data_IF_710291928646
#
_entry.id   IF_710291928646
#
_cell.length_a   1.000
_cell.length_b   1.000
_cell.length_c   1.000
_cell.angle_alpha   90.00
_cell.angle_beta   90.00
_cell.angle_gamma   90.00
#
_symmetry.space_group_name_H-M   'P 1'
#
loop_
_entity.id
_entity.type
_entity.pdbx_description
1 polymer ?
#
# COMPACT_ATOMS: atom_id res chain seq x y z
N UNK A 1 -20.11 -39.95 -1.41
CA UNK A 1 -19.69 -38.77 -1.69
C UNK A 1 -18.66 -37.59 -0.91
N UNK A 2 -17.17 -37.61 -1.36
CA UNK A 2 -16.42 -36.79 -0.89
C UNK A 2 -16.89 -35.17 -1.44
N UNK A 3 -17.11 -34.51 -0.50
CA UNK A 3 -17.54 -33.09 -0.68
C UNK A 3 -15.89 -32.12 -0.61
N UNK A 4 -15.12 -32.16 -1.27
CA UNK A 4 -14.10 -31.67 -1.15
C UNK A 4 -14.42 -30.07 -0.57
N UNK A 5 -14.31 -29.95 0.71
CA UNK A 5 -14.42 -28.41 0.92
C UNK A 5 -13.06 -27.53 0.46
N UNK A 6 -13.75 -26.56 -0.53
CA UNK A 6 -12.44 -25.59 -1.12
C UNK A 6 -11.57 -25.29 0.05
N UNK A 7 -10.80 -25.28 0.53
CA UNK A 7 -9.77 -24.82 1.69
C UNK A 7 -9.70 -23.10 0.93
N UNK A 8 -9.97 -22.13 2.13
CA UNK A 8 -9.87 -21.13 2.18
C UNK A 8 -8.30 -20.67 1.99
N UNK A 9 -8.00 -20.20 0.40
CA UNK A 9 -6.56 -19.88 0.40
C UNK A 9 -5.77 -19.33 1.96
N UNK A 10 -4.43 -19.49 2.11
CA UNK A 10 -3.94 -19.63 3.32
C UNK A 10 -3.64 -18.11 3.45
N UNK A 11 -4.29 -17.15 4.43
CA UNK A 11 -3.91 -15.55 4.70
C UNK A 11 -2.98 -15.63 5.19
N UNK A 12 -1.72 -14.48 3.89
CA UNK A 12 -0.65 -14.64 4.35
C UNK A 12 -0.66 -13.25 5.37
N UNK A 13 0.02 -13.62 6.16
CA UNK A 13 0.24 -12.83 7.47
C UNK A 13 1.47 -11.53 6.50
N UNK A 14 1.20 -10.48 6.91
CA UNK A 14 2.20 -9.45 6.60
C UNK A 14 3.08 -8.65 7.89
N UNK A 15 4.03 -8.11 7.62
CA UNK A 15 4.72 -7.60 8.35
C UNK A 15 4.56 -6.28 8.92
N UNK A 16 5.10 -5.77 9.96
CA UNK A 16 4.66 -4.89 10.45
C UNK A 16 6.59 -3.63 9.28
N UNK A 17 5.48 -3.30 8.33
CA UNK A 17 5.23 -2.11 7.76
C UNK A 17 4.01 -1.58 7.56
N UNK A 18 3.87 -3.08 6.74
CA UNK A 18 2.71 -3.43 5.97
C UNK A 18 1.27 -3.17 6.40
N UNK A 19 0.90 -3.71 7.57
CA UNK A 19 -0.01 -4.12 8.09
C UNK A 19 -0.86 -3.01 8.36
N UNK A 20 -2.21 -3.21 8.33
CA UNK A 20 -3.12 -2.13 8.51
C UNK A 20 -3.33 -2.02 10.51
N UNK A 21 -3.01 -0.83 10.56
CA UNK A 21 -3.16 -0.63 12.09
C UNK A 21 -4.09 -1.16 13.00
N UNK A 22 -5.41 -1.24 12.76
CA UNK A 22 -7.04 -1.34 12.92
C UNK A 22 -7.39 -2.81 13.24
N UNK A 23 -6.78 -3.90 13.31
CA UNK A 23 -7.16 -5.01 13.94
C UNK A 23 -7.66 -5.29 15.42
N UNK A 24 -8.67 -4.71 15.95
CA UNK A 24 -9.17 -4.73 17.01
C UNK A 24 -8.97 -4.64 18.15
N UNK A 25 -7.56 -4.95 18.59
CA UNK A 25 -6.83 -5.36 19.75
C UNK A 25 -6.20 -4.25 20.01
N UNK A 26 -6.92 -3.76 22.20
CA UNK A 26 -6.11 -2.62 22.39
C UNK A 26 -4.72 -2.82 22.97
N UNK A 27 -4.19 -4.06 22.76
CA UNK A 27 -2.62 -4.08 23.09
C UNK A 27 -1.84 -4.25 21.78
N UNK A 28 -2.45 -4.00 20.39
CA UNK A 28 -1.95 -3.83 19.64
C UNK A 28 -1.79 -2.56 18.96
N UNK A 29 -3.16 -1.75 19.57
CA UNK A 29 -3.15 -0.10 18.93
C UNK A 29 -1.37 0.18 19.57
N UNK A 30 -0.47 -0.09 20.13
CA UNK A 30 0.84 0.43 20.64
C UNK A 30 1.25 0.41 19.66
N UNK A 31 1.43 -0.60 18.31
CA UNK A 31 2.18 -0.86 17.10
C UNK A 31 2.47 0.88 16.62
N UNK A 32 3.53 1.30 16.28
CA UNK A 32 4.09 2.10 15.16
C UNK A 32 3.24 2.24 13.70
N UNK A 33 2.62 3.14 13.64
CA UNK A 33 1.74 3.44 12.47
C UNK A 33 2.49 4.28 11.79
N UNK A 34 2.82 3.87 10.46
CA UNK A 34 3.80 3.84 9.25
C UNK A 34 2.62 5.15 8.50
N UNK A 35 3.60 6.31 8.60
CA UNK A 35 2.76 7.47 7.71
C UNK A 35 3.77 7.85 6.58
N UNK A 36 3.48 7.14 5.38
CA UNK A 36 4.02 7.82 3.88
C UNK A 36 2.72 8.02 3.12
N UNK A 37 3.28 9.37 2.80
CA UNK A 37 2.35 10.25 1.34
C UNK A 37 2.80 9.34 0.17
N UNK A 38 2.55 8.58 -0.68
CA UNK A 38 2.52 7.93 -1.93
C UNK A 38 2.90 9.11 -2.84
N UNK A 39 3.05 10.36 -2.77
CA UNK A 39 3.22 11.59 -3.87
C UNK A 39 4.92 11.43 -3.45
N UNK A 40 5.45 10.97 -1.99
CA UNK A 40 6.79 11.09 -1.92
C UNK A 40 7.42 9.97 -2.09
N UNK A 41 8.63 10.09 -2.60
CA UNK A 41 9.62 8.58 -3.05
C UNK A 41 10.24 8.05 -1.70
N UNK A 42 9.65 6.97 -1.13
CA UNK A 42 9.79 6.05 -0.30
C UNK A 42 11.41 5.88 0.01
N UNK A 43 12.31 5.88 -0.68
CA UNK A 43 13.58 5.65 -0.56
C UNK A 43 14.40 6.72 -0.04
N UNK A 44 14.00 8.19 0.12
CA UNK A 44 14.07 9.18 0.48
C UNK A 44 13.98 9.00 2.33
N UNK A 45 14.96 9.33 3.22
CA UNK A 45 15.02 9.57 4.48
C UNK A 45 14.09 9.71 5.72
N UNK A 46 12.86 10.27 4.61
CA UNK A 46 11.81 11.41 5.43
C UNK A 46 10.78 11.23 5.20
N UNK A 47 10.77 10.47 4.42
CA UNK A 47 9.45 10.26 3.37
C UNK A 47 7.96 9.05 3.86
N UNK A 48 8.75 8.03 4.92
CA UNK A 48 8.44 7.32 5.58
C UNK A 48 8.60 7.37 7.09
N UNK A 49 7.65 7.89 7.66
CA UNK A 49 7.86 7.92 9.12
C UNK A 49 6.83 6.98 9.68
N UNK A 50 7.35 6.52 11.11
CA UNK A 50 6.97 6.24 12.28
C UNK A 50 6.52 6.62 12.92
N UNK A 51 4.84 6.57 13.47
CA UNK A 51 4.29 6.90 14.76
C UNK A 51 4.36 6.27 15.61
N UNK A 52 5.05 6.39 16.53
CA UNK A 52 4.69 5.73 18.37
C UNK A 52 4.39 6.26 19.57
N UNK A 53 2.70 6.28 19.55
CA UNK A 53 2.62 6.82 20.51
C UNK A 53 1.66 8.05 19.91
N UNK A 54 1.81 9.30 20.47
CA UNK A 54 0.94 11.01 19.75
C UNK A 54 1.99 11.43 19.81
N UNK A 55 3.27 11.11 20.06
CA UNK A 55 4.31 12.16 19.85
C UNK A 55 5.28 11.93 18.76
N UNK A 56 5.45 10.83 19.24
CA UNK A 56 7.00 10.40 18.42
C UNK A 56 6.70 10.02 16.66
N UNK A 57 7.50 11.05 15.99
CA UNK A 57 7.90 10.80 14.83
C UNK A 57 9.06 10.25 14.37
N UNK A 58 9.85 9.34 14.20
CA UNK A 58 10.87 8.31 13.86
C UNK A 58 10.56 8.29 12.22
N UNK A 59 12.18 8.52 11.47
CA UNK A 59 12.29 7.81 10.07
C UNK A 59 11.88 6.28 9.97
N UNK A 60 11.76 5.68 9.69
CA UNK A 60 11.65 4.17 9.31
C UNK A 60 13.33 3.79 9.26
N UNK A 61 13.79 2.45 9.57
CA UNK A 61 14.77 3.25 9.40
C UNK A 61 15.37 1.61 8.29
N UNK A 62 16.65 2.38 7.62
CA UNK A 62 16.84 1.38 6.19
C UNK A 62 16.85 0.26 6.22
N UNK A 63 16.96 -0.62 7.48
CA UNK A 63 16.83 -2.05 7.88
C UNK A 63 15.59 -2.96 7.76
N UNK A 64 14.45 -1.94 8.73
CA UNK A 64 13.52 -2.28 8.97
C UNK A 64 12.58 -2.09 7.50
N UNK A 65 12.51 -1.39 7.13
CA UNK A 65 11.85 -1.15 5.59
C UNK A 65 12.20 -2.17 4.54
N UNK A 66 13.38 -2.52 4.55
CA UNK A 66 13.47 -3.79 3.57
C UNK A 66 13.54 -5.02 4.64
N UNK A 67 12.61 -5.31 5.39
CA UNK A 67 12.13 -6.39 5.70
C UNK A 67 11.34 -7.36 4.86
N UNK A 68 11.09 -8.61 4.92
CA UNK A 68 10.51 -9.42 4.06
C UNK A 68 8.71 -8.87 4.06
N UNK A 69 7.81 -8.95 2.89
CA UNK A 69 6.58 -8.91 3.17
C UNK A 69 5.76 -9.41 3.97
N UNK A 70 5.89 -10.81 4.43
CA UNK A 70 5.46 -11.75 4.83
C UNK A 70 6.86 -12.71 5.91
N UNK A 71 6.20 -12.93 7.13
CA UNK A 71 7.05 -13.77 8.32
C UNK A 71 7.09 -15.05 8.29
N UNK A 72 6.14 -15.42 7.42
CA UNK A 72 6.07 -17.05 7.43
C UNK A 72 6.15 -17.47 5.85
N UNK A 73 6.11 -16.48 4.54
CA UNK A 73 6.22 -17.63 3.05
C UNK A 73 7.40 -16.30 2.59
N UNK A 74 7.45 -16.99 1.33
CA UNK A 74 8.25 -16.34 0.35
C UNK A 74 7.60 -15.68 -0.54
N UNK A 75 6.84 -14.46 -0.36
CA UNK A 75 6.04 -13.78 -1.53
C UNK A 75 6.83 -13.19 -2.63
N UNK A 76 6.37 -13.52 -3.71
CA UNK A 76 7.41 -13.32 -4.75
C UNK A 76 6.82 -12.42 -5.89
N UNK A 77 5.15 -12.83 -5.64
CA UNK A 77 4.20 -11.53 -6.93
C UNK A 77 3.03 -11.21 -5.72
N UNK A 78 2.84 -10.14 -6.08
CA UNK A 78 1.60 -9.19 -5.43
C UNK A 78 0.94 -8.09 -5.89
N UNK A 79 -0.24 -8.47 -6.36
CA UNK A 79 -1.42 -7.22 -7.06
C UNK A 79 -2.41 -6.95 -6.07
N UNK A 80 -2.05 -5.35 -6.17
CA UNK A 80 -2.36 -4.48 -5.09
C UNK A 80 -3.18 -3.14 -6.15
N UNK A 81 -5.03 -3.59 -5.33
CA UNK A 81 -5.93 -2.63 -5.88
C UNK A 81 -6.22 -1.44 -4.60
N UNK A 82 -6.23 -0.38 -5.06
CA UNK A 82 -6.63 0.48 -3.99
C UNK A 82 -8.62 0.45 -3.53
N UNK A 83 -8.56 0.67 -2.19
CA UNK A 83 -9.73 0.31 -1.75
C UNK A 83 -10.97 1.09 -1.98
N UNK A 84 -11.18 2.31 -3.11
CA UNK A 84 -11.85 2.88 -3.80
C UNK A 84 -12.07 2.49 -5.25
N UNK A 85 -13.67 2.49 -5.55
CA UNK A 85 -13.76 1.60 -6.90
C UNK A 85 -13.21 2.28 -8.08
N UNK A 86 -13.46 3.36 -8.09
CA UNK A 86 -13.03 4.75 -8.86
C UNK A 86 -11.64 4.25 -9.29
N UNK A 87 -10.68 3.85 -8.38
CA UNK A 87 -9.38 3.75 -8.90
C UNK A 87 -8.81 2.44 -8.57
N UNK A 88 -9.78 1.55 -8.88
CA UNK A 88 -9.71 0.20 -8.99
C UNK A 88 -8.67 -0.20 -10.23
N UNK A 89 -8.87 0.59 -11.25
CA UNK A 89 -8.63 -0.37 -12.64
C UNK A 89 -7.07 0.55 -13.09
N UNK A 90 -6.55 0.61 -11.82
CA UNK A 90 -4.67 0.88 -12.09
C UNK A 90 -4.03 -0.21 -10.91
N UNK A 91 -4.11 -1.72 -11.00
CA UNK A 91 -3.42 -2.63 -10.61
C UNK A 91 -2.10 -1.86 -10.16
N UNK A 92 -1.44 -2.09 -8.84
CA UNK A 92 -0.43 -1.89 -8.73
C UNK A 92 0.53 -3.34 -8.09
N UNK A 93 1.05 -3.99 -9.68
CA UNK A 93 1.81 -5.58 -9.41
C UNK A 93 2.91 -5.05 -9.15
N UNK A 94 3.76 -6.13 -7.97
CA UNK A 94 4.73 -6.11 -7.41
C UNK A 94 5.12 -7.11 -8.00
N UNK A 95 6.71 -7.57 -8.05
CA UNK A 95 7.00 -8.71 -8.62
C UNK A 95 8.84 -8.90 -7.97
N UNK A 96 9.20 -9.89 -7.20
CA UNK A 96 10.60 -10.03 -6.93
C UNK A 96 10.92 -11.24 -6.33
N UNK A 97 11.46 -11.90 -7.50
CA UNK A 97 12.30 -13.48 -7.22
C UNK A 97 12.85 -14.33 -6.02
N UNK A 98 13.53 -12.95 -5.51
CA UNK A 98 14.24 -13.56 -3.84
C UNK A 98 13.19 -12.77 -2.65
N UNK A 99 11.51 -13.00 -3.05
CA UNK A 99 10.37 -12.67 -2.41
C UNK A 99 11.10 -10.69 -1.92
N UNK A 100 9.40 -10.43 -2.05
CA UNK A 100 8.86 -9.01 -1.82
C UNK A 100 9.52 -8.45 -0.43
N UNK A 101 10.23 -6.91 -0.27
CA UNK A 101 10.44 -6.45 0.89
C UNK A 101 9.32 -5.48 0.86
N UNK A 102 9.10 -5.01 2.39
CA UNK A 102 8.30 -3.82 2.39
C UNK A 102 8.50 -2.23 1.49
N UNK A 103 9.95 -1.99 1.09
CA UNK A 103 9.88 -1.49 0.22
C UNK A 103 9.87 -1.72 -1.17
N UNK A 104 9.80 -2.53 -2.09
CA UNK A 104 9.21 -2.95 -3.04
C UNK A 104 7.71 -2.53 -3.33
N UNK A 105 7.31 -3.07 -2.41
CA UNK A 105 5.42 -2.61 -2.21
C UNK A 105 5.54 -1.12 -2.05
N UNK A 106 6.13 -0.12 -1.26
CA UNK A 106 5.93 0.97 -0.86
C UNK A 106 6.38 1.40 -2.53
N UNK A 107 7.41 1.40 -3.04
CA UNK A 107 7.63 2.32 -4.02
C UNK A 107 7.46 1.89 -5.64
N UNK A 108 6.65 0.18 -5.38
CA UNK A 108 5.36 0.20 -6.72
C UNK A 108 4.55 1.07 -6.59
N UNK A 109 3.66 1.44 -5.39
CA UNK A 109 2.74 2.37 -4.87
C UNK A 109 2.80 3.62 -5.64
N UNK A 110 4.13 4.29 -5.12
CA UNK A 110 4.66 5.50 -5.75
C UNK A 110 4.71 5.45 -7.17
N UNK A 111 5.37 4.10 -7.69
CA UNK A 111 5.54 4.89 -9.07
C UNK A 111 4.66 4.41 -9.97
N UNK A 112 3.66 3.21 -9.48
CA UNK A 112 2.29 3.33 -10.09
C UNK A 112 1.12 4.86 -10.16
N UNK A 113 1.58 5.59 -9.17
CA UNK A 113 0.93 6.68 -9.09
C UNK A 113 1.48 8.01 -9.42
N UNK A 114 2.58 7.73 -9.55
CA UNK A 114 3.00 8.93 -10.41
C UNK A 114 3.46 9.00 -11.91
N UNK A 115 2.65 8.11 -12.38
CA UNK A 115 2.19 7.96 -13.71
C UNK A 115 1.19 9.28 -14.15
N UNK A 116 1.81 9.75 -15.48
CA UNK A 116 1.34 10.53 -16.30
C UNK A 116 -0.28 10.03 -15.89
N UNK A 117 -1.58 11.13 -16.56
CA UNK A 117 -2.98 10.70 -16.76
C UNK A 117 -3.13 9.96 -18.23
N UNK A 118 -2.92 9.11 -18.57
CA UNK A 118 -3.85 8.39 -19.85
C UNK A 118 -5.38 9.03 -20.38
N UNK A 119 -5.10 8.96 -21.44
CA UNK A 119 -7.00 9.53 -22.03
C UNK A 119 -7.62 8.43 -21.43
N UNK A 120 -7.54 7.25 -21.21
CA UNK A 120 -8.07 6.23 -20.69
C UNK A 120 -9.03 6.90 -19.09
N UNK A 121 -7.91 7.29 -18.64
CA UNK A 121 -7.51 7.80 -17.01
C UNK A 121 -8.82 9.28 -17.23
N UNK A 122 -8.24 10.07 -18.16
CA UNK A 122 -9.02 11.54 -18.28
C UNK A 122 -10.69 10.77 -18.77
N UNK A 123 -11.16 9.60 -19.56
CA UNK A 123 -12.34 9.31 -19.90
C UNK A 123 -13.42 8.85 -18.21
N UNK A 124 -11.96 8.19 -18.14
CA UNK A 124 -13.03 7.20 -16.52
C UNK A 124 -13.20 8.62 -15.37
N UNK A 125 -12.25 9.89 -15.55
CA UNK A 125 -12.69 10.30 -14.70
C UNK A 125 -13.27 11.69 -14.92
N UNK A 126 -14.17 11.89 -16.40
CA UNK A 126 -14.84 12.83 -16.89
C UNK A 126 -13.73 14.32 -16.85
N UNK A 127 -12.83 14.16 -16.65
CA UNK A 127 -11.82 15.18 -17.02
C UNK A 127 -11.90 16.04 -18.46
N UNK A 128 -12.04 17.08 -18.23
CA UNK A 128 -11.87 18.01 -19.77
C UNK A 128 -11.05 17.84 -20.47
N UNK A 129 -9.72 17.91 -19.71
CA UNK A 129 -8.22 17.08 -20.16
C UNK A 129 -7.44 17.06 -19.07
N UNK A 130 -6.49 16.09 -20.08
CA UNK A 130 -5.29 16.03 -18.92
C UNK A 130 -4.31 17.65 -18.71
N UNK A 131 -4.71 18.29 -18.09
CA UNK A 131 -4.04 19.27 -17.85
C UNK A 131 -2.40 18.47 -18.08
N UNK A 132 -1.05 19.30 -18.66
CA UNK A 132 0.13 18.83 -19.28
C UNK A 132 0.35 18.83 -17.40
N UNK A 133 1.36 17.62 -17.18
CA UNK A 133 1.78 17.55 -16.01
C UNK A 133 1.07 16.63 -14.87
N UNK A 134 -0.31 16.52 -14.55
CA UNK A 134 -1.12 15.72 -14.11
C UNK A 134 -0.54 14.16 -13.48
N UNK A 135 -0.73 13.48 -12.81
CA UNK A 135 -0.79 12.01 -12.33
C UNK A 135 -1.66 12.12 -11.59
N UNK A 136 -1.58 10.58 -11.41
CA UNK A 136 -2.64 9.14 -11.18
C UNK A 136 -2.56 10.19 -9.53
N UNK A 137 -1.60 10.64 -9.07
CA UNK A 137 -1.58 10.93 -7.25
C UNK A 137 -2.51 11.99 -7.11
N UNK A 138 -2.65 13.03 -7.85
CA UNK A 138 -3.12 14.02 -7.87
C UNK A 138 -4.80 13.82 -8.15
N UNK A 139 -5.67 13.19 -8.36
CA UNK A 139 -6.44 12.36 -8.94
C UNK A 139 -7.30 12.56 -7.13
N UNK A 140 -6.02 11.62 -6.37
CA UNK A 140 -6.24 11.14 -5.35
C UNK A 140 -6.69 12.19 -3.95
N UNK A 141 -5.80 13.42 -4.03
CA UNK A 141 -6.66 14.50 -3.44
C UNK A 141 -5.94 14.76 -2.28
N UNK A 142 -6.73 14.63 -1.41
CA UNK A 142 -6.42 14.17 0.48
C UNK A 142 -6.01 13.16 0.68
N UNK A 143 -6.67 12.06 0.24
CA UNK A 143 -6.76 10.75 -0.18
C UNK A 143 -4.92 9.75 -0.31
N UNK A 144 -4.31 10.47 -0.01
CA UNK A 144 -2.76 10.05 -0.33
C UNK A 144 -2.22 9.67 0.58
N UNK A 145 -2.55 8.85 2.11
CA UNK A 145 -1.83 8.29 2.98
C UNK A 145 -2.05 6.85 3.29
N UNK A 146 -0.84 6.13 2.97
CA UNK A 146 -1.14 4.24 3.23
C UNK A 146 -1.18 4.49 4.69
N UNK A 147 -2.36 3.22 4.51
CA UNK A 147 -3.02 3.18 5.56
C UNK A 147 -2.73 1.42 6.23
N UNK A 148 -1.98 0.80 5.40
CA UNK A 148 -2.20 -0.99 4.87
C UNK A 148 -2.49 -1.58 4.04
N UNK A 149 -2.35 -2.51 4.20
CA UNK A 149 -3.09 -3.88 2.97
C UNK A 149 -3.71 -4.66 4.19
N UNK A 150 -4.81 -5.36 3.45
CA UNK A 150 -5.61 -6.79 3.40
C UNK A 150 -5.42 -7.25 2.58
N UNK A 151 -5.36 -8.53 2.45
CA UNK A 151 -5.40 -9.43 1.46
C UNK A 151 -6.97 -10.53 1.16
N UNK A 152 -7.58 -10.35 -0.46
CA UNK A 152 -9.34 -10.91 -0.20
C UNK A 152 -8.52 -11.94 -1.70
N UNK A 153 -8.50 -13.23 -1.27
CA UNK A 153 -8.05 -14.54 -2.00
C UNK A 153 -6.72 -14.09 -2.58
N UNK A 154 -6.01 -14.07 -3.72
CA UNK A 154 -4.83 -13.58 -4.24
C UNK A 154 -4.88 -11.86 -3.95
N UNK A 155 -5.88 -11.18 -4.22
CA UNK A 155 -5.63 -10.03 -4.28
C UNK A 155 -5.14 -9.59 -2.86
N UNK A 156 -4.93 -8.23 -3.08
CA UNK A 156 -4.56 -7.08 -1.80
C UNK A 156 -5.02 -5.55 -2.13
N UNK A 157 -6.02 -5.46 -1.48
CA UNK A 157 -6.15 -4.10 -1.00
C UNK A 157 -5.23 -3.06 0.01
N UNK A 158 -4.65 -2.10 -0.75
CA UNK A 158 -4.21 -1.02 -0.19
C UNK A 158 -5.70 0.14 0.56
N UNK A 159 -5.29 0.49 1.37
CA UNK A 159 -5.88 0.94 2.67
C UNK A 159 -5.27 2.70 2.76
N UNK A 160 -6.16 3.63 1.74
CA UNK A 160 -5.61 4.76 1.64
C UNK A 160 -6.37 5.87 3.01
N UNK A 161 -5.77 6.93 3.00
CA UNK A 161 -6.62 7.89 3.95
C UNK A 161 -6.27 9.45 3.80
N UNK A 162 -7.02 10.03 4.52
CA UNK A 162 -6.50 11.68 4.77
C UNK A 162 -4.68 11.58 5.60
N UNK A 163 -4.18 12.71 5.74
CA UNK A 163 -2.90 13.35 6.86
C UNK A 163 -4.29 12.69 8.53
N UNK A 164 -3.31 11.86 9.27
CA UNK A 164 -3.46 11.65 10.20
C UNK A 164 -3.26 12.91 11.65
N UNK A 165 -3.09 13.85 10.64
CA UNK A 165 -2.82 15.44 11.13
C UNK A 165 -3.79 16.16 10.66
#
# INVERSE_FOLDING_TARGET
>A
MHIKVPMKPEAIALTWPLMEPNTTSPRKQRRAKICFDVAFDPRKDSNVVVLEGAYRMDNISYQDIRLPASTHCTLTEMCIFLDMEEFNHWPINVMRKDGIRCLDVLEAMHKMLQRPLTDGDVRTFGLAAAQRGMRRVDLLGARRFFRGLSQSGENWTLHMGSSWY
#
